data_IF_699766975045
#
_entry.id   IF_699766975045
#
_cell.length_a   1.000
_cell.length_b   1.000
_cell.length_c   1.000
_cell.angle_alpha   90.00
_cell.angle_beta   90.00
_cell.angle_gamma   90.00
#
_symmetry.space_group_name_H-M   'P 1'
#
loop_
_entity.id
_entity.type
_entity.pdbx_description
1 polymer ?
#
# COMPACT_ATOMS: atom_id res chain seq x y z
N UNK A 1 26.01 -15.96 -24.93
CA UNK A 1 25.01 -15.14 -24.64
C UNK A 1 23.42 -15.44 -24.65
N UNK A 2 22.98 -15.32 -23.75
CA UNK A 2 21.91 -15.55 -23.27
C UNK A 2 21.11 -14.27 -23.02
N UNK A 3 20.27 -14.35 -24.06
CA UNK A 3 18.84 -12.76 -24.33
C UNK A 3 18.12 -13.17 -22.73
N UNK A 4 18.19 -12.11 -21.59
CA UNK A 4 17.57 -12.08 -20.82
C UNK A 4 15.78 -11.86 -21.16
N UNK A 5 15.12 -13.02 -20.36
CA UNK A 5 13.85 -12.73 -20.65
C UNK A 5 13.22 -11.43 -19.90
N UNK A 6 12.51 -9.92 -20.37
CA UNK A 6 11.97 -9.26 -20.07
C UNK A 6 11.18 -10.23 -18.65
N UNK A 7 11.16 -9.95 -17.42
CA UNK A 7 10.53 -10.02 -16.33
C UNK A 7 9.25 -8.91 -16.95
N UNK A 8 8.21 -9.92 -17.05
CA UNK A 8 6.83 -8.92 -16.57
C UNK A 8 6.76 -8.57 -15.47
N UNK A 9 6.48 -6.79 -15.34
CA UNK A 9 6.97 -6.06 -13.95
C UNK A 9 5.97 -6.40 -12.80
N UNK A 10 5.79 -7.07 -12.04
CA UNK A 10 5.03 -7.69 -11.04
C UNK A 10 3.95 -6.45 -10.33
N UNK A 11 2.80 -6.32 -10.88
CA UNK A 11 1.53 -5.84 -10.34
C UNK A 11 1.32 -6.36 -8.95
N UNK A 12 1.39 -5.58 -7.89
CA UNK A 12 0.68 -6.06 -6.26
C UNK A 12 -0.56 -5.89 -6.37
N UNK A 13 -0.91 -4.47 -7.15
CA UNK A 13 -2.78 -4.84 -7.04
C UNK A 13 -3.49 -5.82 -7.85
N UNK A 14 -2.97 -6.05 -9.29
CA UNK A 14 -3.60 -7.23 -9.81
C UNK A 14 -3.30 -8.64 -8.99
N UNK A 15 -1.96 -8.95 -8.76
CA UNK A 15 -1.42 -10.07 -8.32
C UNK A 15 -2.98 -10.47 -6.86
N UNK A 16 -3.18 -9.40 -5.99
CA UNK A 16 -3.99 -9.35 -4.79
C UNK A 16 -5.50 -9.02 -5.54
N UNK A 17 -6.03 -8.54 -6.11
CA UNK A 17 -7.53 -9.09 -7.18
C UNK A 17 -7.51 -10.11 -7.40
N UNK A 18 -6.64 -11.11 -8.26
CA UNK A 18 -6.67 -11.94 -8.75
C UNK A 18 -6.52 -13.60 -7.63
N UNK A 19 -6.47 -13.23 -6.49
CA UNK A 19 -5.97 -13.90 -5.32
C UNK A 19 -7.49 -14.33 -4.36
N UNK A 20 -8.35 -12.80 -4.89
CA UNK A 20 -9.44 -12.38 -4.46
C UNK A 20 -11.08 -13.49 -5.04
N UNK A 21 -10.37 -13.66 -6.09
CA UNK A 21 -11.37 -13.76 -7.49
C UNK A 21 -12.25 -12.79 -7.63
N UNK A 22 -12.12 -11.44 -7.32
CA UNK A 22 -12.37 -10.29 -7.69
C UNK A 22 -12.53 -9.81 -9.51
N UNK A 23 -13.09 -9.81 -9.80
CA UNK A 23 -13.69 -9.42 -11.08
C UNK A 23 -14.07 -7.74 -11.33
N UNK A 24 -14.18 -7.11 -10.37
CA UNK A 24 -14.69 -6.05 -10.31
C UNK A 24 -13.28 -5.25 -10.54
N UNK A 25 -13.50 -4.07 -11.36
CA UNK A 25 -13.27 -3.13 -12.24
C UNK A 25 -13.32 -1.66 -11.14
N UNK A 26 -13.37 -1.46 -9.60
CA UNK A 26 -12.87 -1.02 -8.74
C UNK A 26 -11.40 -0.42 -9.12
N UNK A 27 -11.52 1.65 -9.16
CA UNK A 27 -10.14 1.95 -9.16
C UNK A 27 -9.39 1.76 -7.39
N UNK A 28 -9.56 0.74 -6.96
CA UNK A 28 -8.94 0.68 -5.42
C UNK A 28 -9.22 -1.01 -4.91
N UNK A 29 -8.51 -1.37 -4.02
CA UNK A 29 -8.96 -2.55 -3.32
C UNK A 29 -8.41 -2.09 -1.78
N UNK A 30 -9.12 -2.82 -1.21
CA UNK A 30 -8.79 -2.38 0.36
C UNK A 30 -8.44 -4.12 1.05
N UNK A 31 -7.13 -3.94 0.94
CA UNK A 31 -6.53 -5.07 1.60
C UNK A 31 -6.22 -5.65 3.12
N UNK A 32 -7.14 -6.90 3.76
CA UNK A 32 -7.16 -6.75 5.00
C UNK A 32 -5.68 -7.17 5.37
N UNK A 33 -5.07 -7.73 6.51
CA UNK A 33 -4.24 -8.63 6.83
C UNK A 33 -4.34 -10.05 6.56
N UNK A 34 -5.00 -10.49 6.80
CA UNK A 34 -5.23 -11.69 6.13
C UNK A 34 -5.03 -12.18 4.43
N UNK A 35 -5.27 -11.10 3.68
CA UNK A 35 -5.13 -10.69 2.02
C UNK A 35 -3.75 -11.26 2.04
N UNK A 36 -2.82 -10.44 2.93
CA UNK A 36 -1.41 -9.80 2.76
C UNK A 36 -0.38 -11.09 3.16
N UNK A 37 -1.13 -11.19 4.36
CA UNK A 37 -0.06 -12.60 5.02
C UNK A 37 0.18 -13.99 3.75
N UNK A 38 -0.65 -14.06 2.86
CA UNK A 38 -0.99 -15.14 1.73
C UNK A 38 0.13 -14.50 0.75
N UNK A 39 0.04 -12.59 0.27
CA UNK A 39 1.21 -12.67 -0.65
C UNK A 39 2.07 -13.12 -0.88
N UNK A 40 3.07 -13.50 0.15
CA UNK A 40 4.26 -14.12 -0.51
C UNK A 40 5.70 -13.07 -0.74
N UNK A 41 5.15 -11.99 -0.99
CA UNK A 41 5.86 -10.93 -1.68
C UNK A 41 7.13 -10.85 -0.46
N UNK A 42 8.41 -11.40 -0.78
CA UNK A 42 9.71 -11.26 -0.13
C UNK A 42 10.98 -10.77 -1.11
N UNK A 43 10.60 -10.21 -2.40
CA UNK A 43 11.04 -9.53 -3.48
C UNK A 43 10.86 -8.51 -3.42
N UNK A 44 11.84 -6.89 -3.88
CA UNK A 44 11.22 -5.88 -4.68
C UNK A 44 10.75 -6.02 -5.81
N UNK A 45 9.30 -4.98 -5.09
CA UNK A 45 8.38 -4.40 -6.49
C UNK A 45 8.31 -3.16 -6.74
N UNK A 46 7.38 -2.77 -7.92
CA UNK A 46 7.37 -1.66 -8.18
C UNK A 46 5.77 -0.86 -7.69
N UNK A 47 5.85 -0.13 -7.28
CA UNK A 47 4.40 0.16 -6.86
C UNK A 47 3.89 0.81 -8.15
N UNK A 48 2.55 1.08 -8.32
CA UNK A 48 1.72 1.61 -9.74
C UNK A 48 0.62 2.38 -9.10
N UNK A 49 0.18 2.06 -7.95
CA UNK A 49 -0.71 2.59 -7.20
C UNK A 49 -0.52 3.48 -5.67
N UNK A 50 -1.23 4.02 -5.24
CA UNK A 50 -1.40 4.81 -3.90
C UNK A 50 -1.98 3.92 -3.05
N UNK A 51 -0.61 3.68 -1.68
CA UNK A 51 -0.79 3.26 -0.80
C UNK A 51 -0.83 3.90 0.54
N UNK A 52 -2.13 3.31 1.29
CA UNK A 52 -2.34 4.12 2.36
C UNK A 52 -2.45 2.67 2.90
N UNK A 53 -1.36 2.06 4.19
CA UNK A 53 -1.19 1.20 4.93
C UNK A 53 -1.71 1.34 6.48
N UNK A 54 -2.16 1.04 7.25
CA UNK A 54 -1.64 1.13 8.95
C UNK A 54 -1.20 -0.04 9.79
N UNK A 55 -0.45 0.48 9.99
CA UNK A 55 0.24 -1.17 10.61
C UNK A 55 0.15 -1.40 12.02
N UNK A 56 -0.30 -2.36 12.82
CA UNK A 56 -0.92 -2.86 13.66
C UNK A 56 0.40 -3.89 14.60
N UNK A 57 1.61 -4.39 13.73
CA UNK A 57 2.50 -5.29 14.47
C UNK A 57 3.47 -4.34 15.26
N UNK A 58 4.15 -5.77 16.00
CA UNK A 58 5.55 -4.74 16.86
C UNK A 58 6.84 -4.17 15.99
N UNK A 59 6.90 -4.74 14.62
CA UNK A 59 7.98 -4.31 14.20
C UNK A 59 8.16 -5.24 12.86
N UNK A 60 8.28 -4.24 12.00
CA UNK A 60 8.74 -4.58 10.55
C UNK A 60 9.62 -3.58 9.59
N UNK A 61 10.02 -3.85 8.83
CA UNK A 61 11.39 -2.94 7.93
C UNK A 61 10.99 -2.74 6.43
N UNK A 62 10.71 -1.68 5.71
CA UNK A 62 10.38 -1.75 4.87
C UNK A 62 11.27 -0.93 4.08
N UNK A 63 11.70 -1.24 2.85
CA UNK A 63 12.51 0.21 1.78
C UNK A 63 11.32 0.46 0.52
N UNK A 64 11.21 1.72 0.86
CA UNK A 64 10.77 2.27 -0.10
C UNK A 64 11.68 3.76 -1.10
N UNK A 65 11.74 3.07 -2.26
CA UNK A 65 13.41 4.22 -2.98
C UNK A 65 14.38 3.54 -2.72
N UNK A 66 15.04 4.89 -2.30
CA UNK A 66 16.05 4.56 -1.49
C UNK A 66 16.26 4.72 0.20
N UNK A 67 15.03 5.17 0.62
CA UNK A 67 15.08 5.04 2.05
C UNK A 67 14.72 3.75 2.97
N UNK A 68 15.02 3.19 4.25
CA UNK A 68 14.91 2.44 4.85
C UNK A 68 13.77 2.96 6.10
N UNK A 69 12.55 2.20 6.37
CA UNK A 69 12.03 2.80 7.63
C UNK A 69 11.45 1.38 8.33
N UNK A 70 11.69 1.65 9.56
CA UNK A 70 11.33 0.82 10.86
C UNK A 70 9.40 1.24 10.77
N UNK A 71 8.69 0.11 10.75
CA UNK A 71 7.54 0.26 11.11
C UNK A 71 7.41 -0.34 12.67
N UNK A 72 6.21 0.22 13.33
CA UNK A 72 5.95 -0.14 14.80
C UNK A 72 4.72 0.48 14.67
N UNK A 73 3.88 -0.50 15.93
CA UNK A 73 2.79 -0.27 16.26
C UNK A 73 2.34 1.53 15.78
N UNK A 74 1.03 1.70 15.23
CA UNK A 74 0.97 3.08 15.23
C UNK A 74 1.29 3.92 13.46
N UNK A 75 2.28 3.07 12.83
CA UNK A 75 2.82 3.46 11.69
C UNK A 75 1.94 3.85 10.59
N UNK A 76 1.51 4.66 10.38
CA UNK A 76 0.89 5.27 8.96
C UNK A 76 1.62 5.46 8.19
N UNK A 77 1.86 4.05 6.79
CA UNK A 77 2.83 4.22 5.71
C UNK A 77 2.00 4.65 4.21
N UNK A 78 2.51 5.78 3.66
CA UNK A 78 2.09 6.17 2.82
C UNK A 78 3.23 5.90 1.57
N UNK A 79 2.75 5.84 0.11
CA UNK A 79 3.63 5.53 -0.92
C UNK A 79 2.46 6.07 -2.12
N UNK A 80 3.56 6.70 -3.12
CA UNK A 80 2.82 6.92 -4.20
C UNK A 80 3.31 6.08 -5.02
N UNK A 81 2.94 6.04 -6.88
CA UNK A 81 2.99 5.39 -7.62
C UNK A 81 4.62 5.80 -8.00
N UNK A 82 5.21 4.40 -8.89
CA UNK A 82 6.14 5.05 -9.23
C UNK A 82 7.82 4.73 -8.59
N UNK A 83 7.49 4.11 -7.26
CA UNK A 83 7.95 3.85 -6.43
C UNK A 83 8.68 2.60 -6.38
N UNK A 84 10.01 1.74 -6.05
CA UNK A 84 10.54 0.43 -5.53
C UNK A 84 10.15 0.04 -4.22
N UNK A 85 9.26 -0.87 -4.06
CA UNK A 85 9.26 -1.30 -2.34
C UNK A 85 9.52 -2.45 -2.44
N UNK A 86 10.54 -3.12 -1.40
CA UNK A 86 10.48 -4.28 -0.40
C UNK A 86 10.55 -4.59 1.07
N UNK A 87 9.52 -5.23 0.96
CA UNK A 87 9.61 -5.13 2.73
C UNK A 87 11.33 -6.56 3.08
N UNK A 88 11.74 -5.96 4.36
CA UNK A 88 13.06 -6.45 5.01
C UNK A 88 12.84 -7.72 6.05
N UNK A 89 12.77 -9.08 6.13
CA UNK A 89 13.30 -9.81 7.08
C UNK A 89 11.82 -10.04 7.01
N UNK A 90 10.65 -10.00 6.69
CA UNK A 90 9.15 -10.30 6.65
C UNK A 90 8.53 -10.64 4.65
N UNK A 91 7.65 -11.52 4.92
CA UNK A 91 6.96 -11.55 3.49
C UNK A 91 6.15 -10.24 3.82
N UNK A 92 4.89 -10.13 4.44
CA UNK A 92 4.18 -9.07 4.30
C UNK A 92 3.87 -8.29 6.07
N UNK A 93 3.90 -7.61 6.48
CA UNK A 93 3.28 -7.32 7.61
C UNK A 93 1.53 -7.01 8.31
N UNK A 94 1.79 -7.19 9.07
CA UNK A 94 -0.22 -7.13 9.74
C UNK A 94 -0.77 -5.50 9.52
N UNK A 95 -1.55 -5.49 8.62
CA UNK A 95 -1.93 -4.28 8.13
C UNK A 95 -3.09 -3.80 7.37
N UNK A 96 -3.93 -2.75 7.66
CA UNK A 96 -4.87 -2.62 6.59
C UNK A 96 -4.41 -2.06 5.66
N UNK A 97 -4.82 -1.72 4.69
CA UNK A 97 -3.99 -1.05 3.32
C UNK A 97 -5.20 -1.14 2.08
N UNK A 98 -5.29 0.38 1.76
CA UNK A 98 -5.73 0.94 0.72
C UNK A 98 -5.04 1.59 -0.42
N UNK A 99 -5.41 0.35 -1.69
CA UNK A 99 -4.59 0.80 -2.47
C UNK A 99 -5.54 1.22 -3.66
N UNK A 100 -5.21 2.35 -4.37
CA UNK A 100 -5.89 3.07 -5.40
C UNK A 100 -5.04 3.52 -6.77
N UNK A 101 -5.99 4.20 -7.81
CA UNK A 101 -5.60 5.02 -8.97
C UNK A 101 -5.72 5.95 -8.65
N UNK A 102 -5.60 7.10 -8.80
CA UNK A 102 -6.25 8.77 -8.81
C UNK A 102 -7.68 8.94 -9.14
N UNK A 103 -7.88 7.60 -10.30
CA UNK A 103 -9.34 7.73 -11.09
C UNK A 103 -10.72 7.33 -10.04
N UNK A 104 -10.03 7.13 -8.95
CA UNK A 104 -11.09 7.20 -8.02
C UNK A 104 -11.67 8.30 -7.42
N UNK A 105 -10.91 10.00 -7.91
CA UNK A 105 -11.15 11.07 -7.34
C UNK A 105 -11.75 12.01 -8.76
N UNK A 106 -11.92 11.35 -9.79
CA UNK A 106 -11.48 11.81 -11.29
C UNK A 106 -12.21 13.22 -11.39
N UNK A 107 -13.78 13.52 -10.62
CA UNK A 107 -14.33 14.27 -10.77
C UNK A 107 -14.12 15.55 -9.36
N UNK A 108 -13.68 15.22 -8.69
CA UNK A 108 -13.29 16.48 -7.28
C UNK A 108 -12.11 16.88 -7.38
N UNK A 109 -10.55 16.14 -8.25
CA UNK A 109 -9.59 16.35 -7.70
C UNK A 109 -8.83 16.51 -9.26
N UNK A 110 -7.95 17.67 -9.59
CA UNK A 110 -6.83 17.36 -10.56
C UNK A 110 -6.00 16.34 -10.16
N UNK A 111 -5.69 15.75 -12.02
CA UNK A 111 -4.76 14.52 -12.06
C UNK A 111 -3.07 14.64 -11.26
N UNK A 112 -2.91 15.70 -10.56
CA UNK A 112 -1.95 16.38 -9.89
C UNK A 112 -2.13 16.47 -8.28
N UNK A 113 -2.93 16.27 -8.30
CA UNK A 113 -3.55 16.50 -6.22
C UNK A 113 -2.56 15.84 -5.55
N UNK A 114 -2.91 14.47 -5.96
CA UNK A 114 -2.22 13.22 -4.82
C UNK A 114 -0.67 13.58 -4.85
N UNK A 115 0.10 14.05 -5.92
CA UNK A 115 1.63 14.02 -6.14
C UNK A 115 1.74 15.36 -5.94
N UNK A 116 1.28 16.18 -5.19
CA UNK A 116 1.25 17.43 -4.38
C UNK A 116 1.31 17.40 -2.75
N UNK A 117 0.97 15.78 -2.71
CA UNK A 117 0.52 15.39 -0.94
C UNK A 117 1.91 15.06 -1.12
N UNK A 118 2.37 15.58 0.27
CA UNK A 118 4.31 15.50 0.65
C UNK A 118 3.86 13.74 0.98
N UNK A 119 3.05 13.35 1.52
CA UNK A 119 3.40 11.95 2.28
C UNK A 119 3.11 10.80 0.90
N UNK A 120 2.44 11.41 -0.05
CA UNK A 120 2.82 10.28 -1.76
C UNK A 120 3.82 10.61 -2.66
N UNK A 121 4.85 11.82 -1.54
CA UNK A 121 5.76 12.38 -2.65
C UNK A 121 7.13 10.85 -2.47
N UNK A 122 7.66 10.65 -3.55
CA UNK A 122 8.40 9.65 -3.16
C UNK A 122 10.03 9.91 -2.32
N UNK A 123 10.53 11.24 -2.74
CA UNK A 123 11.54 11.71 -1.85
C UNK A 123 11.41 12.26 -0.43
N UNK A 124 9.71 12.61 0.17
CA UNK A 124 9.53 12.96 1.42
C UNK A 124 9.27 11.74 2.39
N UNK A 125 8.83 11.77 3.54
CA UNK A 125 8.77 10.95 4.75
C UNK A 125 7.57 10.01 4.50
N UNK A 126 7.57 8.59 4.12
CA UNK A 126 6.27 7.82 3.57
C UNK A 126 6.03 6.98 5.25
N UNK A 127 6.29 7.20 5.74
CA UNK A 127 6.08 6.99 7.34
C UNK A 127 5.86 7.92 8.43
N UNK A 128 4.67 7.92 8.89
CA UNK A 128 4.04 8.69 9.73
C UNK A 128 3.59 7.71 11.26
N UNK A 129 4.37 8.36 12.08
CA UNK A 129 3.88 7.88 13.21
C UNK A 129 2.78 8.09 14.21
N UNK A 130 1.44 7.70 14.89
CA UNK A 130 0.38 8.15 14.71
C UNK A 130 0.72 8.16 16.78
N UNK A 131 -0.07 8.76 16.79
CA UNK A 131 -0.68 9.17 18.42
C UNK A 131 -1.74 8.39 18.67
N UNK A 132 -2.14 7.43 19.85
CA UNK A 132 -2.95 6.76 19.91
C UNK A 132 -4.23 7.35 19.50
N UNK A 133 -4.70 8.15 19.91
CA UNK A 133 -6.14 9.18 19.42
C UNK A 133 -6.18 9.24 17.81
N UNK A 134 -5.07 9.35 17.13
CA UNK A 134 -5.03 9.59 15.48
C UNK A 134 -5.33 7.81 14.88
N UNK A 135 -4.30 7.04 15.83
CA UNK A 135 -4.33 5.67 15.23
C UNK A 135 -5.82 5.11 15.42
N UNK A 136 -6.42 5.34 16.42
CA UNK A 136 -7.53 4.32 16.75
C UNK A 136 -8.38 5.31 15.60
N UNK A 137 -8.44 6.84 15.17
CA UNK A 137 -9.46 7.29 14.15
C UNK A 137 -9.54 6.47 13.10
N UNK A 138 -8.11 6.24 12.51
CA UNK A 138 -7.67 5.57 11.83
C UNK A 138 -8.38 4.41 11.26
N UNK A 139 -7.98 3.36 12.24
CA UNK A 139 -8.63 1.82 13.00
C UNK A 139 -10.05 1.83 12.49
N UNK A 140 -10.75 3.37 12.52
CA UNK A 140 -12.25 3.55 12.95
C UNK A 140 -12.85 3.64 11.08
N UNK A 141 -11.57 4.52 10.34
CA UNK A 141 -11.93 4.62 9.03
C UNK A 141 -12.04 3.70 8.30
N UNK A 142 -10.89 2.47 8.65
CA UNK A 142 -10.44 1.25 7.71
C UNK A 142 -11.66 0.30 7.78
N UNK A 143 -12.00 0.30 9.17
CA UNK A 143 -12.97 -0.65 9.55
C UNK A 143 -14.10 -0.58 8.73
N UNK A 144 -14.79 1.17 9.15
CA UNK A 144 -16.08 1.44 7.81
C UNK A 144 -15.48 1.50 6.15
N UNK A 145 -14.34 1.70 5.88
CA UNK A 145 -14.23 1.24 4.91
C UNK A 145 -14.83 0.00 4.15
N UNK A 146 -14.39 -0.94 5.02
CA UNK A 146 -14.21 -2.73 4.60
C UNK A 146 -15.93 -2.98 4.31
N UNK A 147 -16.81 -1.97 5.71
CA UNK A 147 -17.84 -2.49 5.18
C UNK A 147 -18.86 -2.29 4.27
N UNK A 148 -18.09 -1.07 3.74
CA UNK A 148 -18.74 0.08 2.45
C UNK A 148 -18.03 -0.76 1.29
N UNK A 149 -17.03 -1.73 1.46
CA UNK A 149 -17.10 -2.69 0.61
C UNK A 149 -17.17 -3.71 -0.15
N UNK A 150 -17.72 -4.12 0.88
CA UNK A 150 -18.82 -5.52 1.44
C UNK A 150 -20.13 -5.94 0.75
N UNK A 151 -20.73 -4.20 0.79
CA UNK A 151 -21.83 -4.12 1.04
C UNK A 151 -22.28 -3.46 -0.92
#
# INVERSE_FOLDING_TARGET
>A
MELRKHSTSFDLLKHLKSQKGERTAAPYYLASKESLENAGITHAFKNYFYTIGLYYGDGAVIRIGSKTYELTHGSLLTIGPGVTCQWLNTSFPVNDTLLFYDDLFVNNFGSSFFYSLEFFCPDEQSVIHLVDKQFEEMQQLFSTLQVVAET
#
